data_IF_783130089318
#
_entry.id   IF_783130089318
#
_cell.length_a   1.000
_cell.length_b   1.000
_cell.length_c   1.000
_cell.angle_alpha   90.00
_cell.angle_beta   90.00
_cell.angle_gamma   90.00
#
_symmetry.space_group_name_H-M   'P 1'
#
loop_
_entity.id
_entity.type
_entity.pdbx_description
1 polymer ?
#
# COMPACT_ATOMS: atom_id res chain seq x y z
N UNK A 1 35.19 -43.14 -30.29
CA UNK A 1 34.47 -44.21 -31.76
C UNK A 1 33.35 -44.31 -30.88
N UNK A 2 32.79 -43.99 -31.97
CA UNK A 2 31.24 -44.40 -31.96
C UNK A 2 30.09 -45.31 -30.95
N UNK A 3 29.26 -45.20 -30.50
CA UNK A 3 27.91 -45.70 -30.96
C UNK A 3 27.23 -45.53 -29.08
N UNK A 4 25.50 -44.93 -29.60
CA UNK A 4 24.55 -44.97 -30.61
C UNK A 4 24.11 -43.21 -30.21
N UNK A 5 24.28 -42.61 -31.38
CA UNK A 5 22.84 -41.88 -32.19
C UNK A 5 22.02 -42.52 -32.57
N UNK A 6 20.93 -42.95 -32.32
CA UNK A 6 19.74 -43.78 -32.80
C UNK A 6 18.59 -43.53 -32.16
N UNK A 7 17.87 -42.02 -32.47
CA UNK A 7 16.66 -41.89 -32.42
C UNK A 7 16.00 -40.82 -33.46
N UNK A 8 15.20 -41.15 -33.77
CA UNK A 8 14.34 -39.99 -35.27
C UNK A 8 13.69 -38.97 -34.32
N UNK A 9 13.67 -37.84 -34.77
CA UNK A 9 12.89 -36.80 -34.50
C UNK A 9 13.83 -35.61 -34.56
N UNK A 10 13.62 -34.59 -34.91
CA UNK A 10 14.00 -33.37 -34.62
C UNK A 10 13.87 -32.37 -33.91
N UNK A 11 13.71 -32.75 -32.93
CA UNK A 11 13.43 -32.04 -31.32
C UNK A 11 14.64 -32.46 -30.26
N UNK A 12 15.12 -33.29 -30.81
CA UNK A 12 16.43 -33.86 -29.60
C UNK A 12 17.48 -32.91 -29.98
N UNK A 13 17.39 -32.21 -31.10
CA UNK A 13 19.19 -31.39 -30.86
C UNK A 13 18.70 -30.01 -30.89
N UNK A 14 17.72 -29.40 -31.08
CA UNK A 14 16.92 -27.82 -30.24
C UNK A 14 16.81 -28.33 -28.75
N UNK A 15 16.40 -29.49 -28.28
CA UNK A 15 16.67 -29.65 -26.64
C UNK A 15 18.16 -29.53 -26.34
N UNK A 16 18.79 -30.62 -26.89
CA UNK A 16 20.11 -30.14 -26.13
C UNK A 16 20.87 -29.34 -26.57
N UNK A 17 20.29 -27.93 -27.68
CA UNK A 17 21.30 -26.97 -27.45
C UNK A 17 20.77 -25.78 -26.65
N UNK A 18 19.76 -25.60 -26.08
CA UNK A 18 18.88 -24.92 -25.07
C UNK A 18 19.21 -25.28 -24.00
N UNK A 19 19.82 -26.92 -23.63
CA UNK A 19 20.37 -27.08 -22.54
C UNK A 19 21.60 -26.82 -22.40
N UNK A 20 22.16 -27.02 -23.59
CA UNK A 20 24.22 -26.38 -23.21
C UNK A 20 24.53 -24.51 -22.85
N UNK A 21 23.44 -24.01 -23.58
CA UNK A 21 23.51 -22.87 -23.51
C UNK A 21 23.07 -22.38 -22.07
N UNK A 22 22.02 -22.40 -21.30
CA UNK A 22 21.62 -22.87 -19.69
C UNK A 22 22.36 -22.94 -19.19
N UNK A 23 23.46 -24.40 -19.51
CA UNK A 23 24.83 -25.00 -18.73
C UNK A 23 26.09 -24.16 -18.84
N UNK A 24 26.24 -23.47 -19.87
CA UNK A 24 27.64 -22.47 -20.09
C UNK A 24 26.83 -21.06 -19.37
N UNK A 25 25.95 -21.11 -18.91
CA UNK A 25 26.01 -19.35 -18.71
C UNK A 25 25.95 -19.41 -17.20
N UNK A 26 26.84 -18.46 -16.41
CA UNK A 26 27.02 -18.47 -15.56
C UNK A 26 26.09 -17.27 -14.70
N UNK A 27 25.47 -17.05 -15.20
CA UNK A 27 24.20 -16.14 -14.76
C UNK A 27 23.54 -16.89 -14.11
N UNK A 28 23.06 -18.32 -15.25
CA UNK A 28 21.48 -19.49 -14.81
C UNK A 28 22.64 -20.33 -13.54
N UNK A 29 23.59 -20.50 -13.75
CA UNK A 29 24.64 -21.24 -12.86
C UNK A 29 24.36 -20.44 -11.72
N UNK A 30 24.59 -19.66 -11.04
CA UNK A 30 24.44 -18.44 -10.57
C UNK A 30 22.95 -18.22 -9.69
N UNK A 31 22.12 -17.98 -10.84
CA UNK A 31 20.69 -18.74 -10.24
C UNK A 31 20.23 -19.35 -9.47
N UNK A 32 20.73 -20.95 -10.02
CA UNK A 32 20.79 -22.53 -9.72
C UNK A 32 21.54 -22.34 -8.10
N UNK A 33 22.66 -21.74 -8.03
CA UNK A 33 23.08 -22.14 -6.86
C UNK A 33 22.62 -21.44 -5.54
N UNK A 34 21.48 -19.86 -6.29
CA UNK A 34 20.79 -19.62 -5.35
C UNK A 34 19.33 -19.73 -4.69
N UNK A 35 18.85 -20.09 -5.80
CA UNK A 35 17.08 -20.21 -6.43
C UNK A 35 17.07 -21.78 -6.76
N UNK A 36 17.71 -22.80 -7.13
CA UNK A 36 17.28 -24.02 -7.25
C UNK A 36 15.79 -24.72 -6.06
N UNK A 37 15.83 -24.44 -5.29
CA UNK A 37 15.15 -24.74 -4.06
C UNK A 37 13.55 -24.62 -4.23
N UNK A 38 13.73 -23.63 -5.32
CA UNK A 38 12.28 -22.84 -5.83
C UNK A 38 11.92 -23.84 -7.03
N UNK A 39 12.75 -24.03 -7.88
CA UNK A 39 12.23 -25.07 -8.94
C UNK A 39 11.10 -26.54 -8.29
N UNK A 40 10.81 -27.08 -7.18
CA UNK A 40 10.13 -28.24 -6.83
C UNK A 40 8.36 -27.77 -6.65
N UNK A 41 8.64 -26.13 -6.41
CA UNK A 41 7.45 -25.52 -6.37
C UNK A 41 7.01 -24.80 -7.41
N UNK A 42 7.49 -25.20 -8.77
CA UNK A 42 6.91 -24.91 -9.95
C UNK A 42 5.15 -25.10 -10.38
N UNK A 43 5.28 -26.40 -10.06
CA UNK A 43 3.42 -26.72 -9.75
C UNK A 43 2.57 -26.43 -9.22
N UNK A 44 3.52 -25.51 -7.94
CA UNK A 44 2.59 -24.71 -7.19
C UNK A 44 2.23 -23.33 -7.63
N UNK A 45 3.26 -22.75 -8.77
CA UNK A 45 3.42 -21.44 -8.76
C UNK A 45 2.05 -20.65 -9.34
N UNK A 46 1.49 -21.65 -10.10
CA UNK A 46 0.16 -21.05 -10.26
C UNK A 46 -1.02 -21.13 -9.71
N UNK A 47 -1.39 -21.96 -8.68
CA UNK A 47 -2.30 -21.77 -7.35
C UNK A 47 -2.01 -20.38 -6.80
N UNK A 48 -0.34 -20.17 -6.09
CA UNK A 48 0.11 -18.57 -5.46
C UNK A 48 -0.05 -17.60 -6.32
N UNK A 49 -0.28 -17.50 -7.37
CA UNK A 49 -0.22 -16.54 -8.75
C UNK A 49 -1.70 -16.23 -8.47
N UNK A 50 -2.64 -17.46 -8.87
CA UNK A 50 -4.23 -16.80 -8.00
C UNK A 50 -4.44 -16.46 -6.77
N UNK A 51 -3.87 -17.23 -5.91
CA UNK A 51 -4.09 -16.54 -4.53
C UNK A 51 -3.47 -14.92 -3.99
N UNK A 52 -2.42 -14.63 -5.02
CA UNK A 52 -1.92 -13.28 -4.63
C UNK A 52 -2.46 -12.42 -5.98
N UNK A 53 -3.18 -12.97 -6.68
CA UNK A 53 -4.35 -12.08 -7.59
C UNK A 53 -5.75 -11.78 -6.69
N UNK A 54 -6.40 -13.25 -6.23
CA UNK A 54 -7.53 -12.96 -5.13
C UNK A 54 -7.01 -11.53 -4.05
N UNK A 55 -5.77 -11.78 -3.62
CA UNK A 55 -5.32 -11.09 -2.12
C UNK A 55 -5.31 -9.65 -2.81
N UNK A 56 -4.42 -9.53 -4.09
CA UNK A 56 -4.32 -8.06 -4.31
C UNK A 56 -6.15 -6.77 -4.70
N UNK A 57 -6.29 -8.09 -5.46
CA UNK A 57 -8.01 -7.55 -5.48
C UNK A 57 -8.70 -7.11 -4.36
N UNK A 58 -9.09 -7.98 -3.73
CA UNK A 58 -9.73 -7.29 -2.15
C UNK A 58 -9.00 -5.99 -1.40
N UNK A 59 -7.51 -6.17 -1.55
CA UNK A 59 -6.81 -5.59 -0.94
C UNK A 59 -6.85 -4.00 -1.47
N UNK A 60 -6.92 -4.10 -2.82
CA UNK A 60 -7.47 -2.65 -3.94
C UNK A 60 -8.11 -2.18 -3.35
N UNK A 61 -9.35 -3.11 -3.66
CA UNK A 61 -10.76 -2.61 -3.21
C UNK A 61 -11.11 -1.75 -1.67
N UNK A 62 -10.52 -2.72 -0.75
CA UNK A 62 -10.48 -1.98 0.52
C UNK A 62 -9.22 -0.99 0.73
N UNK A 63 -8.58 -0.93 0.31
CA UNK A 63 -8.23 0.64 0.04
C UNK A 63 -7.94 1.87 -0.47
N UNK A 64 -9.04 1.46 -1.54
CA UNK A 64 -9.70 2.56 -2.60
C UNK A 64 -10.92 2.98 -1.97
N UNK A 65 -11.92 1.77 -1.39
CA UNK A 65 -12.97 2.32 -1.06
C UNK A 65 -13.29 2.07 0.43
N UNK A 66 -12.40 1.87 1.50
CA UNK A 66 -12.63 1.06 2.66
C UNK A 66 -13.85 0.18 2.40
N UNK A 67 -14.04 -0.35 4.17
CA UNK A 67 -15.15 -1.13 3.96
C UNK A 67 -16.19 -1.00 4.55
N UNK A 68 -17.28 -0.98 4.05
CA UNK A 68 -18.77 -0.35 3.78
C UNK A 68 -19.77 -1.63 3.52
N UNK A 69 -21.28 -1.64 3.95
CA UNK A 69 -21.91 -2.93 3.20
C UNK A 69 -21.52 -2.97 2.17
N UNK A 70 -21.74 -2.34 1.34
CA UNK A 70 -21.41 -2.76 0.07
C UNK A 70 -20.92 -2.84 -0.63
N UNK A 71 -19.51 -3.50 0.16
CA UNK A 71 -18.12 -3.67 -0.16
C UNK A 71 -17.85 -4.58 -0.91
N UNK A 72 -18.90 -5.78 0.10
CA UNK A 72 -18.89 -7.23 -0.61
C UNK A 72 -19.30 -7.37 -2.12
N UNK A 73 -20.06 -6.78 -2.62
CA UNK A 73 -20.68 -7.05 -3.67
C UNK A 73 -19.30 -6.35 -4.79
N UNK A 74 -18.73 -4.76 -4.42
CA UNK A 74 -17.94 -4.72 -4.86
C UNK A 74 -16.60 -5.71 -5.63
N UNK A 75 -16.11 -5.85 -4.37
CA UNK A 75 -15.34 -7.04 -4.10
C UNK A 75 -15.55 -8.45 -5.44
N UNK A 76 -16.63 -9.09 -5.27
CA UNK A 76 -17.39 -10.41 -5.98
C UNK A 76 -17.42 -9.73 -7.35
N UNK A 77 -17.51 -8.60 -7.77
CA UNK A 77 -17.87 -8.47 -8.91
C UNK A 77 -16.41 -8.01 -9.57
N UNK A 78 -15.19 -7.63 -9.22
CA UNK A 78 -14.13 -7.45 -9.28
C UNK A 78 -13.50 -9.20 -9.22
N UNK A 79 -14.05 -10.51 -8.56
CA UNK A 79 -13.48 -11.57 -8.56
C UNK A 79 -14.03 -12.03 -9.50
N UNK A 80 -14.84 -12.14 -9.91
CA UNK A 80 -15.45 -12.55 -11.19
C UNK A 80 -15.15 -12.64 -12.31
N UNK A 81 -14.10 -11.43 -12.91
CA UNK A 81 -13.71 -11.59 -14.11
C UNK A 81 -12.49 -12.04 -13.95
N UNK A 82 -11.75 -12.73 -12.98
CA UNK A 82 -10.38 -13.18 -12.98
C UNK A 82 -10.46 -15.17 -13.24
N UNK A 83 -11.75 -15.99 -13.90
CA UNK A 83 -11.93 -16.68 -14.39
C UNK A 83 -11.97 -17.73 -13.11
N UNK A 84 -11.88 -18.88 -13.67
CA UNK A 84 -11.56 -20.36 -12.78
C UNK A 84 -10.63 -20.56 -11.83
N UNK A 85 -10.86 -20.59 -10.84
CA UNK A 85 -9.27 -20.86 -9.48
C UNK A 85 -9.02 -22.31 -9.02
N UNK A 86 -8.32 -22.52 -9.03
CA UNK A 86 -7.77 -23.96 -8.07
C UNK A 86 -8.37 -23.84 -6.86
N UNK A 87 -9.13 -25.31 -6.70
CA UNK A 87 -9.61 -25.50 -5.30
C UNK A 87 -9.55 -24.80 -3.91
N UNK A 88 -7.74 -24.81 -3.83
CA UNK A 88 -7.25 -24.19 -2.61
C UNK A 88 -7.62 -22.89 -2.72
N UNK A 89 -7.67 -22.35 -3.63
CA UNK A 89 -7.97 -20.74 -3.70
C UNK A 89 -9.43 -20.30 -3.56
N UNK A 90 -10.28 -21.23 -4.57
CA UNK A 90 -11.94 -20.98 -4.24
C UNK A 90 -11.69 -21.27 -2.62
N UNK A 91 -11.63 -22.40 -1.99
CA UNK A 91 -11.25 -21.95 -0.54
C UNK A 91 -11.09 -20.73 0.57
N UNK A 92 -9.70 -20.48 0.20
CA UNK A 92 -9.29 -19.29 0.48
C UNK A 92 -9.99 -18.05 0.47
N UNK A 93 -10.90 -17.56 -1.00
CA UNK A 93 -11.13 -16.80 -1.22
C UNK A 93 -12.80 -16.62 -0.68
N UNK A 94 -13.31 -17.56 -0.33
CA UNK A 94 -14.74 -18.06 0.46
C UNK A 94 -14.32 -17.56 2.22
N UNK A 95 -13.05 -18.11 2.41
CA UNK A 95 -12.96 -17.41 3.80
C UNK A 95 -12.61 -16.04 3.92
N UNK A 96 -11.61 -15.42 3.15
CA UNK A 96 -11.95 -13.69 3.01
C UNK A 96 -13.38 -13.41 2.91
N UNK A 97 -13.96 -13.73 2.08
CA UNK A 97 -15.36 -13.09 1.95
C UNK A 97 -16.44 -13.20 2.80
N UNK A 98 -16.73 -14.32 3.56
CA UNK A 98 -16.94 -14.63 5.09
C UNK A 98 -16.18 -13.95 6.35
N UNK A 99 -15.07 -13.65 5.97
CA UNK A 99 -14.97 -12.60 7.35
C UNK A 99 -15.16 -11.19 7.03
N UNK A 100 -14.84 -10.91 5.41
CA UNK A 100 -15.65 -9.69 5.17
C UNK A 100 -17.02 -8.82 5.18
N UNK A 101 -17.50 -10.26 4.77
CA UNK A 101 -19.35 -9.52 5.67
C UNK A 101 -19.36 -10.04 6.31
N UNK A 102 -18.91 -10.83 7.59
CA UNK A 102 -18.83 -10.68 8.73
C UNK A 102 -18.58 -9.27 9.69
N UNK A 103 -17.50 -8.67 8.99
CA UNK A 103 -16.49 -7.18 9.62
C UNK A 103 -17.80 -6.50 9.09
N UNK A 104 -18.37 -5.97 7.68
CA UNK A 104 -19.11 -5.15 7.31
C UNK A 104 -20.38 -5.38 8.38
N UNK A 105 -20.81 -6.43 8.31
CA UNK A 105 -22.52 -6.48 8.81
C UNK A 105 -22.19 -5.78 10.39
N UNK A 106 -21.15 -5.38 11.29
CA UNK A 106 -20.76 -4.21 11.88
C UNK A 106 -20.72 -2.97 12.17
N UNK A 107 -21.04 -2.69 10.85
CA UNK A 107 -21.25 -1.22 10.44
C UNK A 107 -22.23 -0.97 10.27
N UNK A 108 -22.65 0.83 11.13
CA UNK A 108 -23.63 1.50 10.93
C UNK A 108 -24.09 1.67 9.04
N UNK A 109 -25.25 1.63 8.98
CA UNK A 109 -25.91 2.01 7.73
C UNK A 109 -25.21 3.41 7.44
N UNK A 110 -24.28 3.40 6.27
CA UNK A 110 -24.05 4.48 5.59
C UNK A 110 -22.50 4.95 5.77
N UNK A 111 -22.39 4.03 6.85
CA UNK A 111 -20.42 4.26 7.50
C UNK A 111 -19.41 3.66 6.40
N UNK A 112 -18.54 3.87 6.16
CA UNK A 112 -17.39 3.19 5.83
C UNK A 112 -15.82 3.72 6.66
N UNK A 113 -15.18 2.99 6.65
CA UNK A 113 -14.22 2.50 8.01
C UNK A 113 -13.42 2.49 6.87
N UNK A 114 -11.88 2.73 7.66
CA UNK A 114 -10.33 2.33 6.97
C UNK A 114 -10.29 1.25 7.04
N UNK A 115 -10.34 0.41 5.92
CA UNK A 115 -9.93 -0.91 5.82
C UNK A 115 -8.01 -1.23 6.24
N UNK A 116 -6.98 -0.48 6.17
CA UNK A 116 -5.70 -0.76 6.67
C UNK A 116 -5.38 0.84 7.12
N UNK A 117 -4.20 0.67 8.09
CA UNK A 117 -3.30 1.56 8.85
C UNK A 117 -2.71 2.08 7.32
N UNK A 118 -2.32 1.31 6.60
CA UNK A 118 -1.27 1.86 5.27
C UNK A 118 -1.62 2.89 5.03
N UNK A 119 -3.29 3.05 4.93
CA UNK A 119 -3.55 4.44 4.23
C UNK A 119 -3.05 5.44 5.44
N UNK A 120 -3.46 5.57 6.97
CA UNK A 120 -2.68 6.64 7.95
C UNK A 120 -1.65 6.82 7.49
N UNK A 121 -0.43 5.59 7.25
CA UNK A 121 0.96 5.39 6.86
C UNK A 121 1.31 6.10 6.13
N UNK A 122 0.70 6.43 4.42
CA UNK A 122 0.73 6.76 3.49
C UNK A 122 0.20 8.49 3.75
N UNK A 123 -0.50 8.77 4.16
CA UNK A 123 -1.26 10.00 4.61
C UNK A 123 -0.14 11.23 5.10
N UNK A 124 0.30 10.46 6.30
CA UNK A 124 2.11 10.76 7.00
C UNK A 124 2.78 10.92 6.13
N UNK A 125 2.99 9.90 5.33
CA UNK A 125 4.06 9.79 4.27
C UNK A 125 4.08 11.42 3.75
N UNK A 126 3.30 11.47 3.11
CA UNK A 126 2.82 12.77 2.54
C UNK A 126 3.08 14.33 2.84
N UNK A 127 2.56 13.89 4.25
CA UNK A 127 2.56 14.98 5.38
C UNK A 127 4.16 15.49 5.49
N UNK A 128 4.89 14.21 6.03
CA UNK A 128 6.60 14.45 6.01
C UNK A 128 7.28 14.94 4.99
N UNK A 129 6.80 14.43 3.56
CA UNK A 129 7.26 14.78 2.43
C UNK A 129 7.08 16.43 2.36
N UNK A 130 5.85 16.74 2.26
CA UNK A 130 5.39 18.28 2.18
C UNK A 130 6.50 19.18 3.79
N UNK A 131 6.62 18.66 4.59
CA UNK A 131 7.08 19.11 5.88
C UNK A 131 8.43 19.39 5.65
N UNK A 132 9.52 18.37 5.21
CA UNK A 132 10.75 18.45 4.43
C UNK A 132 11.37 19.50 3.86
N UNK A 133 11.23 20.38 3.46
CA UNK A 133 11.30 21.75 2.94
C UNK A 133 11.60 22.59 4.40
N UNK A 134 11.13 22.01 5.18
CA UNK A 134 11.20 23.10 6.76
C UNK A 134 12.41 22.99 7.74
N UNK A 135 12.90 24.06 8.30
CA UNK A 135 14.40 23.61 8.76
C UNK A 135 13.78 22.68 10.05
N UNK A 136 12.41 22.49 10.61
CA UNK A 136 12.31 22.24 11.84
C UNK A 136 11.45 20.56 11.19
N UNK A 137 11.76 20.09 11.54
CA UNK A 137 11.41 18.29 11.67
C UNK A 137 10.09 18.45 13.07
N UNK A 138 9.18 19.03 13.50
CA UNK A 138 8.16 19.45 14.14
C UNK A 138 6.85 18.90 13.88
N UNK A 139 5.77 18.19 14.39
CA UNK A 139 4.29 18.32 14.22
C UNK A 139 4.14 19.75 14.75
N UNK A 140 4.03 20.90 13.84
CA UNK A 140 3.21 22.19 13.89
C UNK A 140 1.94 22.10 13.54
N UNK A 141 1.64 23.75 13.32
CA UNK A 141 0.32 23.71 12.71
C UNK A 141 -0.10 23.27 11.49
N UNK A 142 1.03 22.73 10.92
CA UNK A 142 0.96 22.17 9.36
C UNK A 142 0.71 20.93 9.60
N UNK A 143 0.15 20.11 10.60
CA UNK A 143 -0.61 19.09 10.78
C UNK A 143 -2.48 18.94 10.58
N UNK A 144 -2.79 20.43 10.25
CA UNK A 144 -3.80 21.29 9.76
C UNK A 144 -4.22 21.00 8.44
N UNK A 145 -2.77 20.74 7.98
CA UNK A 145 -3.17 20.70 6.21
C UNK A 145 -3.54 18.91 5.89
N UNK A 146 -2.96 17.74 6.81
CA UNK A 146 -3.98 16.57 6.28
C UNK A 146 -4.76 16.47 5.84
N UNK A 147 -6.08 16.73 6.55
CA UNK A 147 -7.10 16.58 5.74
C UNK A 147 -7.68 17.56 4.34
N UNK A 148 -6.21 18.43 3.83
CA UNK A 148 -6.33 18.96 2.57
C UNK A 148 -5.70 18.13 1.59
N UNK A 149 -4.84 17.16 2.03
CA UNK A 149 -4.68 16.25 1.16
C UNK A 149 -5.06 15.07 0.89
N UNK A 150 -6.72 14.77 1.19
CA UNK A 150 -7.60 13.88 1.59
C UNK A 150 -8.91 14.48 0.32
N UNK A 151 -9.19 15.57 0.60
CA UNK A 151 -9.93 16.24 -0.14
C UNK A 151 -9.60 16.74 -1.45
N UNK A 152 -10.26 17.08 -2.58
CA UNK A 152 -10.43 17.58 -3.43
C UNK A 152 -10.41 19.37 -3.59
N UNK A 153 -9.44 19.96 -3.33
CA UNK A 153 -8.86 21.60 -3.17
C UNK A 153 -10.02 22.20 -4.33
N UNK A 154 -11.40 22.87 -4.69
CA UNK A 154 -11.64 23.45 -5.35
C UNK A 154 -12.17 24.73 -5.31
N UNK A 155 -12.25 25.43 -6.09
CA UNK A 155 -12.18 26.79 -5.71
C UNK A 155 -13.82 27.40 -4.47
N UNK A 156 -14.60 26.74 -4.63
CA UNK A 156 -15.67 27.00 -3.86
C UNK A 156 -15.76 26.32 -2.25
N UNK A 157 -14.58 25.13 -2.39
CA UNK A 157 -14.14 24.28 -1.19
C UNK A 157 -13.57 25.51 -0.42
N UNK A 158 -12.33 26.59 -1.10
CA UNK A 158 -11.40 27.15 -0.23
C UNK A 158 -12.34 28.12 -0.33
N UNK A 159 -13.04 29.03 -0.68
CA UNK A 159 -13.80 30.21 -0.41
C UNK A 159 -14.80 29.76 0.33
N UNK A 160 -15.39 28.58 0.90
CA UNK A 160 -16.43 28.45 2.01
C UNK A 160 -14.90 28.44 3.41
N UNK A 161 -14.15 27.37 2.80
CA UNK A 161 -13.37 27.43 4.30
C UNK A 161 -12.81 28.98 4.72
N UNK A 162 -12.21 29.66 3.57
CA UNK A 162 -12.03 31.13 4.31
C UNK A 162 -13.33 31.83 4.73
N UNK A 163 -14.29 31.70 4.36
CA UNK A 163 -15.37 32.49 4.78
C UNK A 163 -15.56 31.61 6.22
N UNK A 164 -15.88 30.73 6.38
CA UNK A 164 -16.13 30.09 7.58
C UNK A 164 -15.14 30.15 8.92
N UNK A 165 -13.80 29.57 8.68
CA UNK A 165 -13.16 29.50 9.67
C UNK A 165 -11.75 31.03 9.76
N UNK A 166 -12.09 31.54 10.92
CA UNK A 166 -11.85 32.93 11.33
C UNK A 166 -9.96 32.21 11.88
N UNK A 167 -9.21 33.25 11.55
CA UNK A 167 -7.43 32.38 12.01
C UNK A 167 -7.43 32.71 13.30
N UNK A 168 -7.98 33.84 14.41
CA UNK A 168 -7.92 33.67 15.84
C UNK A 168 -8.51 32.07 16.29
N UNK A 169 -9.75 31.35 15.79
CA UNK A 169 -9.79 30.01 15.96
C UNK A 169 -9.02 29.04 15.89
N UNK A 170 -8.41 29.35 14.25
CA UNK A 170 -6.83 28.10 14.34
C UNK A 170 -5.76 28.14 14.82
N UNK A 171 -4.93 29.59 15.63
CA UNK A 171 -4.40 30.15 16.73
C UNK A 171 -5.01 29.83 18.18
N UNK A 172 -6.02 29.37 18.49
CA UNK A 172 -6.82 28.79 19.69
C UNK A 172 -6.49 27.17 19.82
N UNK A 173 -7.05 26.60 18.45
CA UNK A 173 -6.57 25.24 18.11
C UNK A 173 -5.14 24.81 18.65
N UNK A 174 -4.59 25.69 17.70
CA UNK A 174 -2.95 25.39 17.90
C UNK A 174 -2.06 25.26 19.42
N UNK A 175 -2.32 26.34 19.92
CA UNK A 175 -2.44 26.73 21.33
C UNK A 175 -2.82 25.85 22.15
N UNK A 176 -4.23 25.05 22.37
CA UNK A 176 -4.53 24.20 23.36
C UNK A 176 -4.38 22.97 22.43
N UNK A 177 -3.60 22.36 21.47
CA UNK A 177 -3.39 20.89 20.82
C UNK A 177 -2.20 20.83 21.01
N UNK A 178 -1.41 21.59 20.54
CA UNK A 178 0.19 21.79 20.05
C UNK A 178 1.10 22.06 20.99
N UNK A 179 0.66 23.55 21.84
CA UNK A 179 1.25 24.53 22.42
C UNK A 179 2.45 25.29 22.07
N UNK A 180 3.49 25.34 22.78
CA UNK A 180 4.25 26.69 21.91
C UNK A 180 5.43 25.59 21.06
N UNK A 181 5.61 26.50 19.74
CA UNK A 181 6.93 25.67 19.06
C UNK A 181 8.20 25.34 19.79
N UNK A 182 8.87 24.08 19.22
CA UNK A 182 10.38 24.02 19.70
C UNK A 182 11.07 25.64 19.30
N UNK A 183 10.90 26.39 18.67
CA UNK A 183 11.61 27.72 18.02
C UNK A 183 10.84 28.30 18.90
N UNK A 184 10.25 28.68 19.50
CA UNK A 184 9.05 29.70 20.38
C UNK A 184 9.98 29.72 21.72
N UNK A 185 10.15 27.98 21.68
CA UNK A 185 10.71 27.78 23.75
C UNK A 185 11.90 28.02 23.43
N UNK A 186 13.29 27.60 22.12
CA UNK A 186 13.97 28.21 22.34
C UNK A 186 14.58 29.80 22.34
N UNK A 187 13.90 30.33 21.41
CA UNK A 187 13.92 31.45 21.56
C UNK A 187 13.50 32.33 23.34
N UNK A 188 12.65 31.71 23.50
CA UNK A 188 12.34 31.87 25.06
C UNK A 188 13.26 31.89 25.93
N UNK A 189 13.96 30.67 26.15
CA UNK A 189 15.08 30.26 26.39
C UNK A 189 15.98 31.06 26.93
N UNK A 190 16.17 31.79 25.34
CA UNK A 190 17.47 32.53 24.80
C UNK A 190 17.37 34.01 24.52
N UNK A 191 16.35 34.16 25.15
CA UNK A 191 16.55 35.68 25.69
C UNK A 191 16.71 36.14 26.46
N UNK A 192 17.58 37.24 25.99
CA UNK A 192 18.81 37.83 27.22
C UNK A 192 17.99 38.31 28.07
N UNK A 193 18.28 38.58 29.20
CA UNK A 193 17.93 39.09 30.57
C UNK A 193 17.95 40.93 30.09
N UNK A 194 16.50 41.27 30.06
CA UNK A 194 16.82 43.03 29.93
C UNK A 194 17.40 43.36 31.55
N UNK A 195 18.62 43.66 31.45
CA UNK A 195 18.74 44.62 32.20
C UNK A 195 17.70 45.79 32.49
N UNK A 196 16.96 45.80 33.61
CA UNK A 196 16.27 47.00 33.74
C UNK A 196 17.14 47.72 34.61
N UNK A 197 17.37 49.23 33.26
CA UNK A 197 17.98 50.23 33.94
C UNK A 197 16.85 51.50 34.83
#
# INVERSE_FOLDING_TARGET
MCEALHVPGATALEDLDDTFWRLADQGYARFLQAFAWVLPYRARLPEWTQTLAVSKTIQTVLKTRGLARDTLAVVLAQLAAQGPLAAPVADFQTRILLHLEHQAAKLPAGATWLASSDIIESVFGHYKAFTARGPLKEVGRLVLLIPAFLCELTAPVIREAMASVRTIDVERWVHMHLGPSMLARRRRALRPAMKTA
#
